data_IF_463941341672
#
_entry.id   IF_463941341672
#
_cell.length_a   1.000
_cell.length_b   1.000
_cell.length_c   1.000
_cell.angle_alpha   90.00
_cell.angle_beta   90.00
_cell.angle_gamma   90.00
#
_symmetry.space_group_name_H-M   'P 1'
#
loop_
_entity.id
_entity.type
_entity.pdbx_description
1 polymer ?
#
# COMPACT_ATOMS: atom_id res chain seq x y z
N UNK A 1 17.14 2.81 -88.38
CA UNK A 1 18.35 2.33 -87.40
C UNK A 1 17.92 2.53 -85.83
N UNK A 2 16.37 1.36 -85.64
CA UNK A 2 17.04 0.03 -85.47
C UNK A 2 17.28 0.08 -83.85
N UNK A 3 16.74 -0.10 -82.72
CA UNK A 3 16.68 -1.42 -81.87
C UNK A 3 15.41 -1.11 -80.61
N UNK A 4 14.27 -2.45 -80.44
CA UNK A 4 14.05 -3.20 -80.08
C UNK A 4 13.74 -2.80 -78.38
N UNK A 5 12.76 -3.45 -77.86
CA UNK A 5 11.78 -3.41 -76.78
C UNK A 5 11.99 -3.99 -75.77
N UNK A 6 11.48 -3.91 -74.13
CA UNK A 6 11.25 -4.45 -73.25
C UNK A 6 12.48 -4.52 -71.88
N UNK A 7 12.10 -5.12 -70.65
CA UNK A 7 10.73 -4.67 -69.98
C UNK A 7 10.80 -4.21 -68.40
N UNK A 8 9.54 -4.38 -68.01
CA UNK A 8 9.26 -4.23 -66.30
C UNK A 8 10.10 -5.45 -65.49
N UNK A 9 10.78 -4.36 -64.72
CA UNK A 9 10.79 -5.11 -63.69
C UNK A 9 10.59 -4.57 -62.04
N UNK A 10 9.17 -4.28 -61.51
CA UNK A 10 8.72 -3.96 -60.57
C UNK A 10 9.68 -4.12 -59.18
N UNK A 11 10.26 -3.54 -58.57
CA UNK A 11 10.89 -3.74 -57.02
C UNK A 11 10.10 -3.32 -55.79
N UNK A 12 9.33 -4.51 -55.16
CA UNK A 12 8.53 -4.54 -54.14
C UNK A 12 9.55 -4.19 -53.47
N UNK A 13 9.30 -2.94 -52.30
CA UNK A 13 10.21 -2.80 -50.91
C UNK A 13 9.35 -4.08 -50.33
N UNK A 14 10.17 -4.78 -49.59
CA UNK A 14 9.68 -5.14 -47.92
C UNK A 14 10.29 -4.84 -46.73
N UNK A 15 10.23 -3.72 -46.28
CA UNK A 15 10.10 -3.49 -45.16
C UNK A 15 9.93 -4.24 -43.89
N UNK A 16 10.37 -5.44 -43.32
CA UNK A 16 10.37 -6.30 -41.83
C UNK A 16 10.86 -5.56 -40.89
N UNK A 17 10.10 -4.48 -40.34
CA UNK A 17 10.03 -4.21 -38.73
C UNK A 17 9.92 -4.90 -38.01
N UNK A 18 10.93 -5.78 -37.17
CA UNK A 18 10.30 -6.53 -36.09
C UNK A 18 10.13 -6.15 -35.24
N UNK A 19 9.37 -5.58 -34.52
CA UNK A 19 9.28 -4.34 -32.82
C UNK A 19 8.74 -6.06 -32.39
N UNK A 20 9.70 -6.35 -31.55
CA UNK A 20 9.78 -6.94 -30.04
C UNK A 20 8.93 -6.11 -29.39
N UNK A 21 7.45 -6.29 -29.03
CA UNK A 21 7.10 -5.04 -28.15
C UNK A 21 7.38 -6.01 -26.70
N UNK A 22 8.22 -5.80 -26.21
CA UNK A 22 8.94 -5.92 -24.81
C UNK A 22 6.95 -5.97 -23.68
N UNK A 23 7.03 -7.14 -23.25
CA UNK A 23 5.26 -7.25 -22.36
C UNK A 23 5.88 -5.94 -21.27
N UNK A 24 4.49 -5.07 -21.67
CA UNK A 24 4.62 -4.11 -20.73
C UNK A 24 4.42 -4.45 -19.51
N UNK A 25 5.59 -3.79 -18.66
CA UNK A 25 5.38 -4.28 -17.38
C UNK A 25 3.56 -3.76 -16.39
N UNK A 26 3.04 -4.61 -16.03
CA UNK A 26 2.02 -4.33 -15.63
C UNK A 26 2.15 -3.96 -14.01
N UNK A 27 1.40 -2.96 -13.57
CA UNK A 27 2.02 -2.80 -11.97
C UNK A 27 2.38 -3.59 -11.14
N UNK A 28 3.46 -2.77 -10.80
CA UNK A 28 4.15 -3.68 -9.14
C UNK A 28 3.37 -3.83 -7.87
N UNK A 29 2.05 -4.00 -8.76
CA UNK A 29 0.96 -3.93 -7.11
C UNK A 29 -0.27 -5.36 -7.35
N UNK A 30 -0.30 -5.35 -8.43
CA UNK A 30 -1.18 -6.76 -8.60
C UNK A 30 -0.77 -8.21 -8.07
N UNK A 31 -1.55 -8.92 -6.85
CA UNK A 31 -1.36 -10.03 -6.48
C UNK A 31 -1.90 -10.62 -7.63
N UNK A 32 -1.70 -11.97 -7.50
CA UNK A 32 -2.46 -13.11 -8.73
C UNK A 32 -3.69 -13.29 -7.93
N UNK A 33 -4.73 -13.17 -8.76
CA UNK A 33 -6.36 -13.11 -8.10
C UNK A 33 -6.32 -14.06 -7.21
N UNK A 34 -7.43 -14.36 -6.22
CA UNK A 34 -7.77 -15.60 -5.18
C UNK A 34 -7.74 -16.92 -5.49
N UNK A 35 -8.53 -17.03 -7.00
CA UNK A 35 -8.86 -18.26 -7.30
C UNK A 35 -7.81 -18.94 -8.24
N UNK A 36 -6.31 -17.69 -8.14
CA UNK A 36 -5.33 -18.70 -9.38
C UNK A 36 -3.94 -18.85 -8.15
N UNK A 37 -4.12 -18.08 -6.83
CA UNK A 37 -2.91 -18.82 -5.99
C UNK A 37 -3.16 -20.13 -5.64
N UNK A 38 -3.14 -21.13 -6.55
CA UNK A 38 -3.00 -22.52 -5.69
C UNK A 38 -1.54 -23.33 -6.21
N UNK A 39 -0.77 -22.74 -6.86
CA UNK A 39 0.75 -23.06 -6.70
C UNK A 39 1.54 -22.21 -5.84
N UNK A 40 2.84 -22.90 -5.86
CA UNK A 40 3.68 -22.47 -4.62
C UNK A 40 4.65 -21.42 -5.35
N UNK A 41 4.78 -21.53 -6.94
CA UNK A 41 5.55 -20.33 -7.61
C UNK A 41 4.98 -18.88 -7.91
N UNK A 42 3.15 -19.38 -7.96
CA UNK A 42 2.16 -18.40 -7.78
C UNK A 42 2.27 -17.47 -6.62
N UNK A 43 2.18 -18.25 -5.27
CA UNK A 43 2.22 -17.74 -4.18
C UNK A 43 3.55 -17.07 -3.56
N UNK A 44 4.38 -17.84 -4.18
CA UNK A 44 5.95 -17.07 -3.83
C UNK A 44 6.07 -16.04 -4.44
N UNK A 45 5.53 -15.83 -5.86
CA UNK A 45 5.72 -14.65 -6.97
C UNK A 45 5.01 -13.20 -5.78
N UNK A 46 4.35 -13.67 -5.48
CA UNK A 46 3.01 -12.50 -4.94
C UNK A 46 4.19 -12.36 -3.26
N UNK A 47 4.65 -13.36 -2.63
CA UNK A 47 5.46 -12.84 -1.52
C UNK A 47 6.57 -11.98 -2.20
N UNK A 48 7.38 -12.20 -3.41
CA UNK A 48 8.27 -10.87 -3.57
C UNK A 48 7.34 -10.07 -4.28
N UNK A 49 6.53 -9.58 -4.32
CA UNK A 49 5.57 -8.23 -4.36
C UNK A 49 5.75 -7.76 -3.03
N UNK A 50 5.62 -8.42 -2.04
CA UNK A 50 5.96 -7.58 -0.86
C UNK A 50 6.94 -7.61 -0.38
N UNK A 51 7.87 -8.38 -0.43
CA UNK A 51 9.35 -7.98 -0.63
C UNK A 51 9.94 -7.02 -0.72
N UNK A 52 9.52 -6.66 -2.39
CA UNK A 52 9.79 -5.47 -3.42
C UNK A 52 9.47 -4.29 -2.64
N UNK A 53 8.04 -4.36 -2.25
CA UNK A 53 7.72 -2.55 -1.46
C UNK A 53 8.32 -2.61 -0.09
N UNK A 54 8.58 -3.60 0.93
CA UNK A 54 9.40 -3.78 1.99
C UNK A 54 10.47 -2.97 1.70
N UNK A 55 11.41 -3.29 0.34
CA UNK A 55 12.73 -2.91 -0.06
C UNK A 55 12.87 -1.06 -0.47
N UNK A 56 11.42 -0.77 -1.15
CA UNK A 56 11.29 0.18 -1.18
C UNK A 56 10.77 1.44 -0.14
N UNK A 57 9.92 0.95 0.33
CA UNK A 57 9.99 1.36 2.07
C UNK A 57 11.41 1.26 2.58
N UNK A 58 12.19 0.42 2.81
CA UNK A 58 13.78 0.74 3.17
C UNK A 58 14.82 1.92 2.90
N UNK A 59 14.16 2.26 1.21
CA UNK A 59 14.98 3.16 0.16
C UNK A 59 14.32 4.50 0.65
N UNK A 60 13.29 4.55 1.13
CA UNK A 60 12.65 6.09 1.47
C UNK A 60 13.21 6.42 2.94
N UNK A 61 13.04 5.52 3.70
CA UNK A 61 13.86 5.89 4.79
C UNK A 61 15.27 5.98 4.71
N UNK A 62 16.23 5.16 3.98
CA UNK A 62 17.49 5.45 3.56
C UNK A 62 18.12 6.51 2.94
N UNK A 63 16.81 7.23 2.42
CA UNK A 63 17.08 9.07 1.44
C UNK A 63 16.62 9.79 2.51
N UNK A 64 16.88 9.47 4.21
CA UNK A 64 16.36 10.61 5.17
C UNK A 64 15.28 10.63 5.54
N UNK A 65 14.27 9.96 5.36
CA UNK A 65 12.63 9.89 6.02
C UNK A 65 13.00 9.50 7.43
N UNK A 66 12.34 9.65 8.38
CA UNK A 66 12.61 9.33 9.64
C UNK A 66 11.67 8.16 9.56
N UNK A 67 11.69 7.03 10.36
CA UNK A 67 10.76 5.85 10.62
C UNK A 67 9.63 6.29 10.99
N UNK A 68 9.65 7.25 11.74
CA UNK A 68 8.18 7.96 12.48
C UNK A 68 7.58 9.23 11.84
N UNK A 69 8.30 9.15 10.42
CA UNK A 69 7.29 10.03 9.88
C UNK A 69 5.71 9.36 9.46
N UNK A 70 4.90 10.23 9.40
CA UNK A 70 4.26 9.95 9.08
C UNK A 70 3.35 8.52 8.04
N UNK A 71 4.09 9.24 7.02
CA UNK A 71 3.56 8.73 5.80
C UNK A 71 4.45 6.90 5.74
N UNK A 72 5.34 7.56 6.25
CA UNK A 72 6.27 6.11 6.01
C UNK A 72 5.99 4.97 6.77
N UNK A 73 5.61 5.11 8.14
CA UNK A 73 5.25 4.96 9.29
C UNK A 73 3.20 3.91 8.83
N UNK A 74 2.58 4.98 8.07
CA UNK A 74 1.28 4.55 7.43
C UNK A 74 1.81 3.19 6.32
N UNK A 75 2.37 3.84 5.75
CA UNK A 75 3.15 2.61 4.58
C UNK A 75 3.27 1.30 4.76
N UNK A 76 4.07 1.25 5.72
CA UNK A 76 4.61 -0.22 6.64
C UNK A 76 3.70 -0.67 7.39
N UNK A 77 2.40 0.17 7.54
CA UNK A 77 1.17 -0.39 8.29
C UNK A 77 0.15 -0.95 7.48
N UNK A 78 0.83 -0.71 6.14
CA UNK A 78 -0.53 -0.94 5.15
C UNK A 78 0.10 -2.20 4.46
N UNK A 79 1.32 -2.37 4.49
CA UNK A 79 2.12 -3.30 3.78
C UNK A 79 1.75 -4.55 4.75
N UNK A 80 2.29 -4.50 6.15
CA UNK A 80 1.59 -5.35 7.18
C UNK A 80 0.56 -5.97 7.25
N UNK A 81 -0.49 -5.09 6.98
CA UNK A 81 -1.88 -5.37 7.41
C UNK A 81 -1.94 -6.28 5.99
N UNK A 82 -1.90 -5.74 4.86
CA UNK A 82 -2.09 -6.43 3.84
C UNK A 82 -1.26 -8.04 3.44
N UNK A 83 0.16 -8.16 3.97
CA UNK A 83 0.47 -9.26 3.85
C UNK A 83 0.15 -9.82 4.80
N UNK A 84 -0.54 -9.71 6.35
CA UNK A 84 -0.85 -10.87 7.09
C UNK A 84 -2.20 -11.26 6.65
N UNK A 85 -3.01 -10.26 6.13
CA UNK A 85 -4.32 -10.77 5.54
C UNK A 85 -4.18 -11.73 4.28
N UNK A 86 -3.27 -11.44 3.45
CA UNK A 86 -2.70 -12.40 2.52
C UNK A 86 -2.73 -14.04 2.95
N UNK A 87 -1.67 -14.22 3.94
CA UNK A 87 -1.12 -15.31 4.36
C UNK A 87 -2.22 -15.69 4.75
N UNK A 88 -3.25 -14.75 5.22
CA UNK A 88 -4.30 -15.57 5.96
C UNK A 88 -5.37 -16.49 5.02
N UNK A 89 -4.83 -16.20 3.83
CA UNK A 89 -5.40 -16.66 2.66
C UNK A 89 -6.90 -15.54 2.58
N UNK A 90 -7.09 -14.52 2.93
CA UNK A 90 -8.21 -13.87 3.10
C UNK A 90 -8.55 -13.57 1.78
N UNK A 91 -9.56 -14.06 1.36
CA UNK A 91 -10.24 -13.74 -0.69
C UNK A 91 -11.15 -12.67 -0.39
N UNK A 92 -11.16 -11.72 0.37
CA UNK A 92 -11.73 -10.36 -0.12
C UNK A 92 -10.83 -9.58 -0.88
N UNK A 93 -11.53 -8.16 -1.20
CA UNK A 93 -10.46 -7.18 -1.83
C UNK A 93 -9.57 -6.72 -0.70
N UNK A 94 -9.43 -6.51 0.46
CA UNK A 94 -8.80 -6.42 1.38
C UNK A 94 -7.24 -6.55 1.34
N UNK A 95 -6.60 -7.60 0.89
CA UNK A 95 -4.77 -7.63 0.78
C UNK A 95 -4.69 -6.61 -0.40
N UNK A 96 -5.49 -6.97 -1.27
CA UNK A 96 -5.41 -6.12 -2.87
C UNK A 96 -5.05 -4.47 -2.26
N UNK A 97 -6.37 -3.92 -1.85
CA UNK A 97 -6.27 -2.43 -1.53
C UNK A 97 -5.93 -2.34 -0.13
N UNK A 98 -5.31 -2.82 0.20
CA UNK A 98 -4.15 -2.86 1.53
C UNK A 98 -2.88 -2.08 0.59
N UNK A 99 -2.66 -3.39 0.10
CA UNK A 99 -1.53 -2.88 -0.62
C UNK A 99 -0.92 -2.15 -1.98
N UNK A 100 -2.22 -1.89 -2.34
CA UNK A 100 -2.86 -0.40 -2.90
C UNK A 100 -2.54 0.70 -2.50
N UNK A 101 -2.83 0.71 -1.22
CA UNK A 101 -2.60 2.08 -0.25
C UNK A 101 -1.18 2.34 0.53
N UNK A 102 -0.26 1.09 0.46
CA UNK A 102 1.18 1.14 1.18
C UNK A 102 1.83 1.74 -0.29
N UNK A 103 1.48 1.60 -1.45
CA UNK A 103 2.42 1.52 -2.91
C UNK A 103 2.08 3.30 -3.23
N UNK A 104 0.60 3.95 -3.15
CA UNK A 104 0.32 4.75 -3.19
C UNK A 104 1.15 5.90 -2.02
N UNK A 105 1.58 5.75 -1.23
CA UNK A 105 1.60 6.36 0.02
C UNK A 105 3.69 6.22 -0.30
N UNK A 106 4.19 4.71 -0.61
CA UNK A 106 5.32 4.90 -1.18
C UNK A 106 6.12 5.49 -2.36
N UNK A 107 5.17 5.30 -3.28
CA UNK A 107 5.33 6.05 -4.76
C UNK A 107 5.08 7.46 -4.34
N UNK A 108 4.48 8.21 -3.70
CA UNK A 108 4.09 9.91 -3.60
C UNK A 108 5.63 9.76 -2.82
N UNK A 109 6.25 9.29 -1.42
CA UNK A 109 7.48 10.04 -0.91
C UNK A 109 8.37 9.84 -2.00
N UNK A 110 8.26 8.51 -2.94
CA UNK A 110 9.96 8.31 -3.83
C UNK A 110 9.93 9.21 -4.52
N UNK A 111 8.51 10.30 -5.38
CA UNK A 111 8.67 11.53 -6.11
C UNK A 111 9.06 12.25 -5.29
N UNK A 112 9.08 12.64 -4.32
CA UNK A 112 9.26 13.51 -3.19
C UNK A 112 8.29 14.55 -2.97
N UNK A 113 7.03 14.10 -3.04
CA UNK A 113 5.82 14.71 -3.10
C UNK A 113 4.99 13.88 -1.29
N UNK A 114 4.69 14.64 -0.77
CA UNK A 114 3.57 14.46 0.37
C UNK A 114 2.74 13.97 0.20
N UNK A 115 2.32 12.34 0.43
CA UNK A 115 0.89 11.84 0.49
C UNK A 115 0.46 12.62 1.19
N UNK A 116 -1.33 12.13 0.40
CA UNK A 116 -2.67 12.63 1.55
C UNK A 116 -2.99 11.71 2.47
N UNK A 117 -2.77 12.36 3.80
CA UNK A 117 -3.26 11.64 5.00
C UNK A 117 -4.65 10.89 5.07
N UNK A 118 -5.77 11.33 4.42
CA UNK A 118 -6.71 10.21 4.30
C UNK A 118 -7.16 8.48 4.51
N UNK A 119 -7.52 8.44 5.39
CA UNK A 119 -7.64 6.80 5.43
C UNK A 119 -8.93 6.47 5.02
N UNK A 120 -8.74 5.36 3.71
CA UNK A 120 -10.05 4.73 3.00
C UNK A 120 -10.16 3.56 3.90
N UNK A 121 -11.63 3.51 3.77
CA UNK A 121 -12.48 2.38 5.13
C UNK A 121 -12.79 1.28 3.79
N UNK A 122 -11.82 -0.11 3.92
CA UNK A 122 -11.51 -0.91 3.42
C UNK A 122 -12.30 -2.00 4.31
N UNK A 123 -13.65 -2.67 2.85
CA UNK A 123 -14.78 -3.67 3.89
C UNK A 123 -15.58 -3.28 4.39
N UNK A 124 -16.14 -1.66 4.67
CA UNK A 124 -17.07 -1.23 5.39
C UNK A 124 -17.29 0.42 4.84
N UNK A 125 -18.90 0.69 4.86
CA UNK A 125 -19.32 1.80 4.51
C UNK A 125 -19.37 2.89 5.65
N UNK A 126 -18.75 2.53 7.05
CA UNK A 126 -18.56 3.78 7.70
C UNK A 126 -17.69 2.86 9.06
N UNK A 127 -16.83 3.57 9.74
CA UNK A 127 -16.18 3.22 10.50
C UNK A 127 -16.30 2.27 11.38
N UNK A 128 -15.58 1.41 11.92
CA UNK A 128 -16.18 0.29 13.30
C UNK A 128 -15.42 1.24 14.38
N UNK A 129 -16.00 1.24 15.47
CA UNK A 129 -15.70 2.12 16.45
C UNK A 129 -15.07 3.11 16.56
N UNK A 130 -16.47 4.04 16.11
CA UNK A 130 -16.17 5.75 15.65
C UNK A 130 -15.77 6.51 16.89
N UNK A 131 -15.55 5.65 18.18
CA UNK A 131 -15.27 6.21 19.18
C UNK A 131 -13.70 6.58 19.08
N UNK A 132 -13.12 5.39 18.81
CA UNK A 132 -11.19 5.56 18.70
C UNK A 132 -10.88 5.79 17.53
N UNK A 133 -11.86 5.85 16.09
CA UNK A 133 -11.24 7.15 15.54
C UNK A 133 -10.83 8.95 15.91
N UNK A 134 -12.26 8.73 16.80
CA UNK A 134 -12.16 10.58 17.63
C UNK A 134 -11.11 10.41 18.06
N UNK A 135 -10.92 9.93 18.80
CA UNK A 135 -9.67 9.72 19.82
C UNK A 135 -8.09 9.83 19.19
N UNK A 136 -8.12 9.31 18.16
CA UNK A 136 -7.04 9.52 17.29
C UNK A 136 -7.00 10.94 16.54
N UNK A 137 -7.92 11.62 15.90
CA UNK A 137 -8.40 12.67 15.36
C UNK A 137 -8.03 13.59 16.73
N UNK A 138 -8.25 13.81 17.85
CA UNK A 138 -8.00 14.44 19.28
C UNK A 138 -6.55 14.57 19.67
N UNK A 139 -5.71 13.53 19.12
CA UNK A 139 -4.25 13.55 19.56
C UNK A 139 -3.95 14.27 18.33
N UNK A 140 -4.19 13.59 17.06
CA UNK A 140 -3.56 14.60 16.24
C UNK A 140 -3.65 15.64 15.87
N UNK A 141 -4.98 16.46 16.58
CA UNK A 141 -4.95 17.72 16.33
C UNK A 141 -3.81 18.68 18.24
N UNK A 142 -3.15 17.76 18.69
CA UNK A 142 -2.84 18.07 19.64
C UNK A 142 -0.93 18.98 19.51
N UNK A 143 -0.54 19.52 19.96
CA UNK A 143 1.05 19.87 20.27
C UNK A 143 1.77 18.60 19.76
N UNK A 144 1.91 17.69 20.92
CA UNK A 144 3.03 16.26 20.72
C UNK A 144 2.39 15.38 19.57
N UNK A 145 1.26 15.91 19.05
CA UNK A 145 1.43 14.73 17.82
C UNK A 145 2.27 14.63 17.14
N UNK A 146 3.62 15.64 16.94
CA UNK A 146 5.29 15.11 16.72
C UNK A 146 5.93 13.68 16.87
N UNK A 147 5.48 13.68 18.31
CA UNK A 147 6.20 12.70 18.86
C UNK A 147 4.95 11.03 18.42
N UNK A 148 3.99 11.68 18.38
CA UNK A 148 2.68 10.09 18.37
C UNK A 148 2.43 9.82 16.44
N UNK A 149 3.15 10.49 15.75
CA UNK A 149 3.06 10.30 14.22
C UNK A 149 3.01 8.67 13.97
N UNK A 150 3.85 7.99 14.28
CA UNK A 150 3.87 6.74 13.29
C UNK A 150 2.76 5.88 14.06
N UNK A 151 2.48 6.21 15.86
CA UNK A 151 1.50 5.21 16.61
C UNK A 151 0.06 5.77 15.92
N UNK A 152 -0.35 7.14 15.58
CA UNK A 152 -0.88 7.14 14.86
C UNK A 152 -1.44 6.96 13.91
N UNK A 153 -0.57 6.70 12.51
CA UNK A 153 -0.57 5.97 11.33
C UNK A 153 -0.91 4.58 11.27
N UNK A 154 -0.20 3.82 12.24
CA UNK A 154 -0.77 2.72 12.17
C UNK A 154 -1.88 2.12 12.92
N UNK A 155 -2.51 3.04 14.18
CA UNK A 155 -3.84 2.24 14.96
C UNK A 155 -4.94 3.05 13.17
N UNK A 156 -4.61 4.30 12.66
CA UNK A 156 -5.82 4.23 11.79
C UNK A 156 -5.49 2.66 10.54
N UNK A 157 -5.09 2.51 10.15
CA UNK A 157 -4.62 0.98 9.44
C UNK A 157 -5.28 0.15 10.16
N UNK A 158 -4.64 -0.26 11.56
CA UNK A 158 -5.49 -1.11 12.33
C UNK A 158 -7.03 -1.34 12.80
N UNK A 159 -7.57 0.26 13.00
CA UNK A 159 -9.17 -0.03 12.64
C UNK A 159 -9.55 -0.25 11.52
N UNK A 160 -9.03 -0.24 10.21
CA UNK A 160 -9.72 -0.25 8.78
C UNK A 160 -9.67 -1.81 8.85
N UNK A 161 -8.56 -2.23 9.32
CA UNK A 161 -8.02 -3.87 9.47
C UNK A 161 -9.14 -4.49 10.59
N UNK A 162 -9.56 -3.78 11.89
CA UNK A 162 -10.73 -4.75 12.71
C UNK A 162 -12.22 -4.44 11.69
N UNK A 163 -11.73 -3.29 11.19
CA UNK A 163 -13.23 -2.73 10.04
C UNK A 163 -13.22 -4.07 9.04
N UNK A 164 -12.60 -4.87 8.38
CA UNK A 164 -12.79 -5.97 7.24
C UNK A 164 -12.57 -6.67 8.11
N UNK A 165 -12.17 -7.34 9.16
CA UNK A 165 -12.35 -8.63 9.75
C UNK A 165 -13.77 -8.17 10.56
N UNK A 166 -14.62 -7.37 10.45
CA UNK A 166 -15.93 -7.67 11.64
C UNK A 166 -16.81 -7.55 10.25
N UNK A 167 -16.43 -7.03 8.87
CA UNK A 167 -17.20 -7.23 7.74
C UNK A 167 -17.41 -8.13 7.31
N UNK A 168 -16.26 -9.07 7.25
CA UNK A 168 -16.54 -11.04 7.06
C UNK A 168 -17.03 -11.68 8.19
N UNK A 169 -16.21 -12.00 9.28
CA UNK A 169 -16.77 -12.63 10.44
C UNK A 169 -17.14 -11.97 11.70
N UNK A 170 -17.71 -10.92 11.85
CA UNK A 170 -18.00 -10.41 12.95
C UNK A 170 -16.85 -10.25 14.06
N UNK A 171 -17.77 -9.26 15.20
CA UNK A 171 -16.90 -9.07 16.32
C UNK A 171 -15.79 -9.82 16.95
N UNK A 172 -15.85 -11.59 16.91
CA UNK A 172 -14.88 -11.97 17.48
C UNK A 172 -13.83 -12.15 16.76
N UNK A 173 -13.72 -11.72 14.98
CA UNK A 173 -12.97 -11.97 14.30
C UNK A 173 -11.98 -10.28 14.25
N UNK A 174 -13.00 -9.26 14.74
CA UNK A 174 -12.38 -7.92 14.51
C UNK A 174 -11.75 -7.68 15.84
N UNK A 175 -12.62 -8.21 17.20
CA UNK A 175 -12.03 -7.53 18.39
C UNK A 175 -10.44 -7.67 18.75
N UNK A 176 -9.60 -8.66 18.21
CA UNK A 176 -8.34 -8.52 18.03
C UNK A 176 -7.59 -7.32 18.13
N UNK A 177 -7.95 -6.81 16.62
CA UNK A 177 -7.69 -5.85 15.57
C UNK A 177 -7.67 -4.68 16.44
N UNK A 178 -9.06 -4.69 17.20
CA UNK A 178 -9.56 -3.59 17.89
C UNK A 178 -8.98 -3.30 19.04
N UNK A 179 -8.15 -4.27 19.83
CA UNK A 179 -7.23 -4.14 20.81
C UNK A 179 -6.08 -3.86 20.44
N UNK A 180 -5.52 -4.16 19.44
CA UNK A 180 -4.34 -3.62 18.73
C UNK A 180 -4.51 -1.95 18.43
N UNK A 181 -5.28 -1.58 17.72
CA UNK A 181 -5.88 -0.20 17.98
C UNK A 181 -6.02 0.37 18.88
N UNK A 182 -6.69 0.19 20.15
CA UNK A 182 -6.39 0.75 21.38
C UNK A 182 -5.57 1.02 22.32
N UNK A 183 -4.33 -0.47 22.10
CA UNK A 183 -3.21 -0.22 22.40
C UNK A 183 -2.26 1.19 21.73
N UNK A 184 -2.47 1.20 20.41
CA UNK A 184 -1.42 2.19 19.39
C UNK A 184 -2.33 3.42 20.08
N UNK A 185 -3.16 3.78 19.89
CA UNK A 185 -3.75 4.83 20.09
C UNK A 185 -3.54 5.44 21.61
N UNK A 186 -3.73 4.54 22.91
CA UNK A 186 -3.08 4.76 24.59
C UNK A 186 -1.78 5.03 24.38
N UNK A 187 -0.77 4.49 23.62
CA UNK A 187 0.59 5.25 23.34
C UNK A 187 0.85 6.37 22.34
N UNK A 188 0.05 6.37 21.79
CA UNK A 188 -0.08 7.43 21.50
C UNK A 188 -0.61 9.05 21.76
N UNK A 189 -1.55 8.39 22.75
CA UNK A 189 -2.21 9.67 23.65
C UNK A 189 -1.14 10.08 24.67
N UNK A 190 0.09 8.81 25.28
CA UNK A 190 1.11 9.10 26.22
C UNK A 190 2.11 9.39 25.39
N UNK A 191 2.41 9.09 24.28
CA UNK A 191 3.99 10.15 23.75
C UNK A 191 3.41 11.38 23.03
N UNK A 192 2.01 11.55 22.86
CA UNK A 192 1.88 13.27 22.65
C UNK A 192 1.59 13.82 23.97
N UNK A 193 1.35 13.79 25.25
CA UNK A 193 1.33 13.81 26.11
C UNK A 193 2.75 14.40 26.85
N UNK A 194 3.47 13.36 26.67
CA UNK A 194 5.23 13.73 27.50
C UNK A 194 5.97 14.06 26.39
N UNK A 195 5.62 14.62 24.95
CA UNK A 195 6.47 15.33 24.20
C UNK A 195 6.63 16.58 24.83
N UNK A 196 8.37 16.87 24.59
CA UNK A 196 9.06 17.55 24.78
C UNK A 196 8.68 19.09 23.41
N UNK A 197 7.71 19.51 23.04
CA UNK A 197 7.74 20.61 22.04
C UNK A 197 8.67 21.59 22.52
N UNK A 198 9.39 22.07 21.78
CA UNK A 198 10.39 23.24 21.84
C UNK A 198 9.34 24.49 21.87
N UNK A 199 9.42 25.32 22.98
CA UNK A 199 8.72 26.34 22.49
C UNK A 199 9.04 27.15 21.65
N UNK A 200 7.59 27.60 21.12
CA UNK A 200 7.57 28.76 19.61
C UNK A 200 8.16 29.39 19.65
#
# INVERSE_FOLDING_TARGET
>A
MDHRPNPLLGIAALAAAFGLGLPGSSPATELTPPEQRISDERIHADHRTFESWQERIEAVAGSGRALTDYSLAKAQCWLDAAFHEYTRNDRSDFPERALGEAARLIEAMEQGSEPERKTPLIGLDRPLRPDLWRRLQDVDQTAGRTCATALIACAEVELVHAGNEYGQFKWRHAAPYVAIAEDLIGRAEAAAADCRTPAP
#
